data_IF_918720171724
#
_entry.id   IF_918720171724
#
_cell.length_a   1.000
_cell.length_b   1.000
_cell.length_c   1.000
_cell.angle_alpha   90.00
_cell.angle_beta   90.00
_cell.angle_gamma   90.00
#
_symmetry.space_group_name_H-M   'P 1'
#
loop_
_entity.id
_entity.type
_entity.pdbx_description
1 polymer ?
#
# COMPACT_ATOMS: atom_id res chain seq x y z
N UNK A 1 -37.56 36.76 -9.14
CA UNK A 1 -37.04 37.96 -7.76
C UNK A 1 -36.18 36.90 -7.17
N UNK A 2 -35.08 36.58 -7.48
CA UNK A 2 -34.63 35.29 -6.63
C UNK A 2 -33.79 36.09 -5.46
N UNK A 3 -34.27 35.36 -4.49
CA UNK A 3 -34.15 36.21 -2.59
C UNK A 3 -32.25 36.71 -3.32
N UNK A 4 -32.13 37.79 -2.65
CA UNK A 4 -31.25 38.73 -2.28
C UNK A 4 -30.56 38.28 -0.48
N UNK A 5 -30.58 36.86 -0.37
CA UNK A 5 -30.12 36.34 0.85
C UNK A 5 -28.35 36.34 0.69
N UNK A 6 -27.93 36.90 0.77
CA UNK A 6 -26.38 36.61 0.66
C UNK A 6 -25.99 35.43 1.43
N UNK A 7 -25.16 34.60 0.33
CA UNK A 7 -24.58 33.43 0.99
C UNK A 7 -23.84 32.81 2.12
N UNK A 8 -24.14 31.54 2.81
CA UNK A 8 -22.97 31.89 3.90
C UNK A 8 -22.13 31.87 3.99
N UNK A 9 -20.67 32.15 4.29
CA UNK A 9 -19.57 31.87 4.06
C UNK A 9 -19.48 30.44 3.95
N UNK A 10 -18.93 29.56 2.79
CA UNK A 10 -18.99 28.21 2.54
C UNK A 10 -17.78 27.96 3.23
N UNK A 11 -18.15 27.06 3.40
CA UNK A 11 -17.17 25.64 4.17
C UNK A 11 -17.26 25.10 2.96
N UNK A 12 -15.74 24.79 2.67
CA UNK A 12 -15.60 24.09 1.36
C UNK A 12 -15.03 22.91 1.66
N UNK A 13 -16.32 21.70 1.41
CA UNK A 13 -16.68 20.12 1.64
C UNK A 13 -15.23 19.54 1.17
N UNK A 14 -14.70 18.17 1.97
CA UNK A 14 -13.05 17.48 1.25
C UNK A 14 -13.67 17.09 0.06
N UNK A 15 -13.19 16.91 -0.76
CA UNK A 15 -13.18 16.34 -2.28
C UNK A 15 -14.16 17.88 -2.87
N UNK A 16 -13.81 18.42 -2.56
CA UNK A 16 -14.96 20.10 -3.41
C UNK A 16 -14.72 20.03 -4.91
N UNK A 17 -13.21 19.84 -5.11
CA UNK A 17 -12.50 19.85 -6.58
C UNK A 17 -12.94 18.24 -7.29
N UNK A 18 -13.97 18.46 -8.12
CA UNK A 18 -14.64 17.39 -8.61
C UNK A 18 -15.19 17.67 -10.28
N UNK A 19 -15.33 16.77 -11.05
CA UNK A 19 -16.24 17.34 -12.54
C UNK A 19 -15.34 18.44 -13.40
N UNK A 20 -15.69 19.60 -13.79
CA UNK A 20 -15.18 20.31 -14.57
C UNK A 20 -14.00 21.05 -14.13
N UNK A 21 -14.11 21.28 -12.77
CA UNK A 21 -13.46 21.98 -12.00
C UNK A 21 -12.01 21.01 -11.23
N UNK A 22 -12.16 19.58 -11.21
CA UNK A 22 -11.24 19.10 -11.12
C UNK A 22 -10.23 19.19 -12.52
N UNK A 23 -10.77 19.15 -13.97
CA UNK A 23 -10.13 18.94 -15.23
C UNK A 23 -9.03 20.51 -15.20
N UNK A 24 -10.28 21.20 -14.86
CA UNK A 24 -9.53 22.65 -14.96
C UNK A 24 -8.12 22.81 -13.90
N UNK A 25 -8.24 22.46 -13.11
CA UNK A 25 -6.91 22.14 -11.56
C UNK A 25 -6.02 21.23 -12.41
N UNK A 26 -6.75 20.58 -13.21
CA UNK A 26 -5.62 19.17 -13.51
C UNK A 26 -4.89 19.82 -14.64
N UNK A 27 -5.29 20.70 -15.50
CA UNK A 27 -4.70 21.16 -16.86
C UNK A 27 -3.67 21.81 -16.26
N UNK A 28 -3.93 22.91 -15.48
CA UNK A 28 -2.95 23.46 -14.65
C UNK A 28 -1.95 22.98 -13.65
N UNK A 29 -1.83 22.04 -13.61
CA UNK A 29 -0.73 21.22 -12.48
C UNK A 29 0.60 21.29 -12.68
N UNK A 30 0.95 20.85 -14.15
CA UNK A 30 2.37 20.98 -14.60
C UNK A 30 2.33 22.64 -14.67
N UNK A 31 2.27 23.60 -15.55
CA UNK A 31 2.73 24.36 -15.16
C UNK A 31 2.68 25.12 -13.95
N UNK A 32 1.83 24.86 -12.44
CA UNK A 32 1.86 25.35 -11.20
C UNK A 32 3.19 24.49 -11.08
N UNK A 33 3.62 23.43 -11.30
CA UNK A 33 4.94 22.81 -10.52
C UNK A 33 6.12 23.32 -11.48
N UNK A 34 6.36 23.62 -12.56
CA UNK A 34 7.28 24.25 -13.48
C UNK A 34 7.42 25.86 -12.74
N UNK A 35 6.11 26.75 -12.55
CA UNK A 35 6.34 27.99 -11.56
C UNK A 35 6.49 27.65 -10.20
N UNK A 36 6.60 26.70 -9.39
CA UNK A 36 6.64 26.55 -8.02
C UNK A 36 8.05 26.02 -7.80
N UNK A 37 9.30 25.35 -8.92
CA UNK A 37 10.48 24.88 -9.06
C UNK A 37 11.32 26.04 -9.67
N UNK A 38 10.84 27.08 -9.86
CA UNK A 38 11.30 28.72 -9.90
C UNK A 38 11.20 29.52 -8.69
N UNK A 39 10.43 29.18 -7.78
CA UNK A 39 10.66 29.24 -6.21
C UNK A 39 9.26 29.63 -5.85
N UNK A 40 9.06 30.04 -4.47
CA UNK A 40 8.08 30.50 -3.46
C UNK A 40 6.70 31.36 -4.45
N UNK A 41 7.47 32.53 -4.84
CA UNK A 41 7.10 33.81 -5.16
C UNK A 41 6.25 33.70 -6.66
N UNK A 42 7.03 32.63 -7.42
CA UNK A 42 6.31 32.41 -8.96
C UNK A 42 4.99 31.11 -8.68
N UNK A 43 4.97 30.64 -7.77
CA UNK A 43 4.24 29.86 -7.01
C UNK A 43 2.65 30.40 -6.33
N UNK A 44 3.26 31.14 -6.50
CA UNK A 44 2.09 32.27 -5.67
C UNK A 44 1.33 32.96 -6.47
N UNK A 45 2.25 33.57 -7.27
CA UNK A 45 1.90 34.50 -8.55
C UNK A 45 1.14 33.69 -9.69
N UNK A 46 1.51 32.48 -9.85
CA UNK A 46 0.34 31.36 -10.75
C UNK A 46 -0.62 30.88 -10.15
N UNK A 47 -0.56 30.80 -9.18
CA UNK A 47 -2.43 30.50 -8.13
C UNK A 47 -3.03 31.74 -8.18
N UNK A 48 -2.34 33.10 -8.55
CA UNK A 48 -3.50 34.31 -8.49
C UNK A 48 -3.47 34.29 -9.75
N UNK A 49 -2.87 33.88 -10.89
CA UNK A 49 -3.21 34.13 -11.97
C UNK A 49 -4.53 33.12 -12.12
N UNK A 50 -3.74 31.76 -11.98
CA UNK A 50 -5.36 30.53 -12.11
C UNK A 50 -6.25 30.77 -11.51
N UNK A 51 -6.43 31.73 -10.42
CA UNK A 51 -8.27 32.13 -9.57
C UNK A 51 -8.58 33.14 -10.28
N UNK A 52 -7.95 34.26 -10.76
CA UNK A 52 -8.62 35.15 -12.03
C UNK A 52 -9.09 34.01 -12.53
N UNK A 53 -8.62 33.27 -14.26
CA UNK A 53 -8.84 32.15 -14.41
C UNK A 53 -10.40 31.46 -14.00
N UNK A 54 -10.14 30.81 -13.35
CA UNK A 54 -11.13 30.05 -12.69
C UNK A 54 -12.68 31.16 -11.95
N UNK A 55 -12.16 32.28 -12.15
CA UNK A 55 -13.61 32.85 -11.69
C UNK A 55 -13.99 33.88 -13.35
N UNK A 56 -13.32 33.71 -14.48
CA UNK A 56 -13.69 33.80 -15.41
C UNK A 56 -14.52 32.62 -15.99
N UNK A 57 -14.14 31.09 -15.76
CA UNK A 57 -15.30 29.81 -16.35
C UNK A 57 -16.54 29.70 -14.97
N UNK A 58 -15.96 29.67 -13.48
CA UNK A 58 -16.90 29.66 -12.92
C UNK A 58 -17.51 31.21 -11.73
N UNK A 59 -18.83 31.04 -11.86
CA UNK A 59 -19.26 32.33 -11.08
C UNK A 59 -18.94 32.09 -9.52
N UNK A 60 -18.62 33.66 -9.18
CA UNK A 60 -18.58 33.25 -7.51
C UNK A 60 -19.88 33.60 -6.56
N UNK A 61 -20.88 33.58 -7.35
CA UNK A 61 -22.35 33.36 -7.21
C UNK A 61 -22.76 31.86 -6.67
N UNK A 62 -22.22 31.45 -7.43
CA UNK A 62 -22.48 29.68 -7.64
C UNK A 62 -22.07 29.04 -6.37
N UNK A 63 -22.90 28.16 -5.52
CA UNK A 63 -22.93 27.32 -4.94
C UNK A 63 -21.82 26.12 -5.40
N UNK A 64 -20.40 25.70 -4.76
CA UNK A 64 -19.22 25.42 -4.98
C UNK A 64 -19.14 23.69 -5.20
N UNK A 65 -20.77 23.37 -5.30
CA UNK A 65 -21.48 22.02 -5.00
C UNK A 65 -21.98 22.10 -6.28
N UNK A 66 -22.40 23.03 -7.43
CA UNK A 66 -22.99 22.85 -8.25
C UNK A 66 -21.98 22.87 -9.51
N UNK A 67 -22.13 21.81 -10.51
CA UNK A 67 -20.59 21.37 -11.38
C UNK A 67 -21.60 22.58 -12.52
N UNK A 68 -21.11 23.51 -13.17
CA UNK A 68 -21.64 23.89 -14.30
C UNK A 68 -21.78 22.82 -15.83
N UNK A 69 -23.23 22.90 -16.34
CA UNK A 69 -23.55 21.77 -17.06
C UNK A 69 -22.62 22.11 -18.31
N UNK A 70 -22.09 20.65 -19.25
CA UNK A 70 -21.03 21.28 -20.03
C UNK A 70 -21.50 21.75 -21.41
N UNK A 71 -22.39 22.31 -21.40
CA UNK A 71 -23.31 23.19 -22.59
C UNK A 71 -23.59 24.25 -22.35
N UNK A 72 -23.40 24.80 -21.05
CA UNK A 72 -24.37 25.84 -21.02
C UNK A 72 -22.83 27.32 -20.79
N UNK A 73 -22.32 28.15 -22.09
CA UNK A 73 -22.54 29.28 -21.86
C UNK A 73 -23.23 30.23 -21.58
N UNK A 74 -23.84 29.88 -19.97
CA UNK A 74 -24.74 30.85 -19.52
C UNK A 74 -23.89 32.27 -19.38
N UNK A 75 -24.86 32.97 -19.86
CA UNK A 75 -24.61 34.44 -20.24
C UNK A 75 -23.48 34.82 -18.32
N UNK A 76 -22.56 34.78 -18.07
CA UNK A 76 -21.91 34.98 -16.84
C UNK A 76 -21.28 36.24 -16.69
N UNK A 77 -21.46 37.05 -18.17
CA UNK A 77 -21.62 38.44 -18.19
C UNK A 77 -22.72 39.02 -17.17
N UNK A 78 -22.89 39.16 -15.60
CA UNK A 78 -22.94 39.89 -14.86
C UNK A 78 -22.57 41.02 -15.51
N UNK A 79 -23.15 41.97 -16.03
CA UNK A 79 -22.41 43.46 -16.80
C UNK A 79 -21.94 43.81 -15.55
N UNK A 80 -20.98 44.43 -15.75
CA UNK A 80 -20.40 45.15 -14.68
C UNK A 80 -21.08 46.60 -13.71
N UNK A 81 -22.32 46.52 -13.53
CA UNK A 81 -23.35 47.34 -13.24
C UNK A 81 -22.71 47.05 -11.69
N UNK A 82 -22.58 48.51 -10.90
CA UNK A 82 -21.63 48.80 -9.76
C UNK A 82 -21.58 47.31 -8.77
N UNK A 83 -21.11 46.44 -8.37
CA UNK A 83 -21.42 45.72 -6.86
C UNK A 83 -21.97 46.52 -6.20
N UNK A 84 -22.74 46.23 -5.15
CA UNK A 84 -23.35 46.58 -4.16
C UNK A 84 -22.31 46.34 -3.19
N UNK A 85 -21.23 47.18 -2.20
CA UNK A 85 -20.51 46.99 -1.11
C UNK A 85 -20.72 46.04 -0.41
N UNK A 86 -21.86 45.84 0.00
CA UNK A 86 -21.51 44.16 1.12
C UNK A 86 -21.44 43.18 -0.24
N UNK A 87 -21.53 43.01 -1.66
CA UNK A 87 -21.07 42.26 -2.64
C UNK A 87 -19.93 41.93 -3.01
N UNK A 88 -18.98 43.11 -2.74
CA UNK A 88 -17.38 42.98 -2.94
C UNK A 88 -17.12 42.56 -1.79
N UNK A 89 -17.38 42.81 -0.62
CA UNK A 89 -16.74 41.81 0.53
C UNK A 89 -17.11 40.70 0.72
N UNK A 90 -18.25 40.37 -0.24
CA UNK A 90 -18.09 38.74 -0.21
C UNK A 90 -17.72 38.29 -1.13
N UNK A 91 -17.81 38.43 -1.87
CA UNK A 91 -16.85 38.16 -3.32
C UNK A 91 -15.67 38.41 -2.74
N UNK A 92 -14.88 39.87 -2.02
CA UNK A 92 -13.69 39.14 -1.49
C UNK A 92 -13.38 38.11 -0.48
N UNK A 93 -14.39 37.48 0.11
CA UNK A 93 -14.47 36.65 0.94
C UNK A 93 -14.23 35.01 0.21
N UNK A 94 -15.15 35.27 0.04
CA UNK A 94 -14.93 33.97 -1.35
C UNK A 94 -13.80 33.45 -2.29
N UNK A 95 -12.90 34.78 -3.04
CA UNK A 95 -12.08 34.94 -3.43
C UNK A 95 -10.63 33.80 -2.49
N UNK A 96 -10.92 35.14 -1.72
CA UNK A 96 -10.05 34.73 -0.22
C UNK A 96 -10.05 32.94 0.00
N UNK A 97 -11.29 32.67 0.07
CA UNK A 97 -11.42 31.48 0.40
C UNK A 97 -11.25 30.49 -0.67
N UNK A 98 -11.02 30.75 -1.46
CA UNK A 98 -10.90 29.91 -2.99
C UNK A 98 -9.38 29.76 -3.60
N UNK A 99 -8.98 30.95 -3.20
CA UNK A 99 -7.29 31.25 -3.27
C UNK A 99 -6.81 29.99 -2.37
N UNK A 100 -6.88 29.85 -1.03
CA UNK A 100 -6.40 28.95 -0.12
C UNK A 100 -6.49 27.71 -0.45
N UNK A 101 -7.59 27.21 -1.31
CA UNK A 101 -7.92 25.91 -1.54
C UNK A 101 -7.49 25.49 -2.84
N UNK A 102 -7.47 26.61 -3.85
CA UNK A 102 -6.47 26.03 -5.31
C UNK A 102 -4.76 25.93 -4.68
N UNK A 103 -4.45 26.58 -4.08
CA UNK A 103 -2.95 26.88 -3.79
C UNK A 103 -3.09 25.52 -2.96
N UNK A 104 -3.99 24.81 -2.05
CA UNK A 104 -3.65 23.98 -0.96
C UNK A 104 -3.57 22.54 -1.95
N UNK A 105 -5.05 22.66 -2.56
CA UNK A 105 -5.01 21.30 -4.02
C UNK A 105 -3.73 21.14 -4.11
N UNK A 106 -3.40 22.46 -5.68
CA UNK A 106 -1.98 22.17 -6.66
C UNK A 106 -0.72 21.67 -5.51
N UNK A 107 -0.67 22.14 -4.38
CA UNK A 107 0.59 21.74 -3.24
C UNK A 107 0.63 20.25 -3.36
N UNK A 108 -0.80 20.13 -2.91
CA UNK A 108 -0.64 18.53 -2.42
C UNK A 108 -0.71 17.65 -3.57
N UNK A 109 -1.28 17.86 -4.46
CA UNK A 109 -1.22 17.30 -6.36
C UNK A 109 0.27 17.20 -6.72
N UNK A 110 1.13 18.58 -6.59
CA UNK A 110 2.46 18.67 -6.90
C UNK A 110 3.25 17.60 -6.17
N UNK A 111 2.85 18.08 -4.52
CA UNK A 111 3.49 16.93 -4.00
C UNK A 111 3.51 15.24 -3.65
N UNK A 112 2.00 15.12 -4.14
CA UNK A 112 1.79 13.86 -4.68
C UNK A 112 2.64 12.86 -4.96
N UNK A 113 2.42 13.69 -6.53
CA UNK A 113 3.22 13.00 -7.92
C UNK A 113 5.15 13.13 -7.93
N UNK A 114 5.61 14.09 -6.77
CA UNK A 114 6.83 14.45 -6.50
C UNK A 114 7.44 13.26 -5.24
N UNK A 115 6.54 13.15 -4.39
CA UNK A 115 6.76 11.92 -3.17
C UNK A 115 6.52 10.77 -3.78
N UNK A 116 5.93 10.46 -4.74
CA UNK A 116 5.94 9.31 -5.53
C UNK A 116 7.49 9.07 -5.61
N UNK A 117 8.11 10.09 -6.81
CA UNK A 117 9.43 10.27 -7.46
C UNK A 117 10.74 10.06 -6.45
N UNK A 118 10.46 10.82 -4.71
CA UNK A 118 11.45 11.03 -4.63
C UNK A 118 11.23 9.81 -2.88
N UNK A 119 10.00 9.29 -2.86
CA UNK A 119 10.08 7.90 -2.35
C UNK A 119 11.05 7.29 -2.72
N UNK A 120 11.12 7.13 -4.24
CA UNK A 120 12.12 6.46 -5.09
C UNK A 120 13.35 6.92 -4.68
N UNK A 121 13.45 8.02 -4.42
CA UNK A 121 15.18 7.74 -4.01
C UNK A 121 15.72 7.63 -2.78
N UNK A 122 14.98 7.58 -2.20
CA UNK A 122 15.31 6.05 -0.34
C UNK A 122 15.45 5.08 -1.16
N UNK A 123 16.73 4.78 -0.83
CA UNK A 123 17.42 3.42 -1.29
C UNK A 123 16.64 2.15 -1.01
N UNK A 124 15.70 2.48 0.14
CA UNK A 124 14.62 1.60 0.31
C UNK A 124 13.41 1.60 -0.34
N UNK A 125 13.23 2.14 -1.06
CA UNK A 125 11.89 2.45 -1.92
C UNK A 125 12.41 2.70 -3.39
N UNK A 126 13.38 2.92 -3.78
CA UNK A 126 14.06 3.04 -5.43
C UNK A 126 13.64 1.39 -5.81
N UNK A 127 12.44 1.67 -7.07
CA UNK A 127 12.04 0.61 -7.66
C UNK A 127 12.86 -0.68 -8.42
N UNK A 128 14.28 -0.33 -8.09
CA UNK A 128 15.15 -1.18 -8.60
C UNK A 128 16.11 -2.13 -7.56
N UNK A 129 15.98 -1.01 -6.55
CA UNK A 129 16.66 -1.45 -4.92
C UNK A 129 15.67 -2.48 -4.09
N UNK A 130 14.41 -1.94 -4.75
CA UNK A 130 13.49 -3.37 -4.29
C UNK A 130 13.17 -4.54 -4.70
N UNK A 131 13.33 -4.19 -6.33
CA UNK A 131 13.37 -5.56 -7.44
C UNK A 131 14.50 -6.40 -7.01
N UNK A 132 15.59 -5.72 -6.66
CA UNK A 132 16.75 -6.49 -5.99
C UNK A 132 16.49 -7.17 -4.65
N UNK A 133 16.31 -6.42 -3.55
CA UNK A 133 15.87 -7.14 -2.81
C UNK A 133 14.65 -8.54 -2.63
N UNK A 134 13.60 -7.98 -3.62
CA UNK A 134 12.92 -9.02 -3.82
C UNK A 134 13.66 -10.09 -4.56
N UNK A 135 14.01 -10.17 -5.82
CA UNK A 135 14.74 -11.27 -6.36
C UNK A 135 16.14 -12.04 -5.64
N UNK A 136 16.71 -11.59 -4.60
CA UNK A 136 17.21 -11.91 -2.77
C UNK A 136 16.56 -12.50 -2.13
N UNK A 137 15.74 -12.07 -1.94
CA UNK A 137 14.78 -12.77 -1.06
C UNK A 137 14.69 -11.73 0.30
N UNK A 138 15.97 -10.88 0.19
CA UNK A 138 15.67 -10.24 1.29
C UNK A 138 14.34 -8.98 1.32
N UNK A 139 13.53 -8.75 2.25
CA UNK A 139 12.35 -8.50 2.54
C UNK A 139 13.16 -6.99 2.35
N UNK A 140 12.66 -5.92 1.19
CA UNK A 140 13.44 -4.57 1.41
C UNK A 140 13.10 -3.42 2.41
N UNK A 141 12.34 -4.18 3.45
CA UNK A 141 11.25 -3.12 3.76
C UNK A 141 12.24 -2.44 5.33
N UNK A 142 12.72 -1.60 5.16
CA UNK A 142 13.32 -1.30 7.16
C UNK A 142 12.42 -1.97 7.83
N UNK A 143 12.78 -2.11 9.24
CA UNK A 143 12.56 -3.24 9.94
C UNK A 143 11.27 -1.70 10.72
N UNK A 144 10.37 -1.74 10.89
CA UNK A 144 9.41 -0.98 11.72
C UNK A 144 9.64 -1.06 13.40
N UNK A 145 9.79 -0.05 14.12
CA UNK A 145 9.95 -0.09 15.14
C UNK A 145 8.47 -0.07 16.03
N UNK A 146 8.26 -1.41 16.83
CA UNK A 146 7.35 -1.73 17.29
C UNK A 146 6.98 -1.09 18.50
N UNK A 147 5.80 -0.73 19.17
CA UNK A 147 5.57 -0.04 20.06
C UNK A 147 5.36 -1.03 21.68
N UNK A 148 5.62 -0.78 22.57
CA UNK A 148 6.09 -1.47 24.04
C UNK A 148 5.05 -2.28 23.99
N UNK A 149 3.37 -2.04 23.92
CA UNK A 149 2.99 -2.82 24.14
C UNK A 149 2.62 -4.18 22.77
N UNK A 150 2.95 -3.58 21.71
CA UNK A 150 3.25 -4.09 20.38
C UNK A 150 4.22 -5.48 20.50
N UNK A 151 5.06 -4.81 21.78
CA UNK A 151 6.44 -5.84 22.14
C UNK A 151 6.36 -6.88 23.10
N UNK A 152 5.36 -6.23 23.95
CA UNK A 152 5.16 -6.90 25.00
C UNK A 152 3.74 -7.97 24.95
N UNK A 153 3.23 -7.69 24.40
CA UNK A 153 2.24 -8.49 23.62
C UNK A 153 2.26 -9.68 22.90
N UNK A 154 3.74 -9.40 22.03
CA UNK A 154 4.10 -10.74 21.68
C UNK A 154 4.70 -11.97 22.52
N UNK A 155 5.23 -11.56 23.73
CA UNK A 155 5.55 -12.58 24.60
C UNK A 155 4.98 -12.99 25.27
N UNK A 156 3.60 -11.98 26.30
CA UNK A 156 2.56 -12.33 26.84
C UNK A 156 1.15 -13.15 25.96
N UNK A 157 1.05 -12.69 24.88
CA UNK A 157 0.04 -13.17 24.14
C UNK A 157 -0.80 -14.75 24.45
N UNK A 158 -0.02 -15.82 24.77
CA UNK A 158 -0.78 -16.35 24.27
C UNK A 158 -1.07 -16.73 26.26
N UNK A 159 -0.51 -16.28 27.21
CA UNK A 159 -0.65 -16.39 28.78
C UNK A 159 -1.36 -15.27 29.51
N UNK A 160 -1.52 -14.23 28.80
CA UNK A 160 -2.00 -13.11 29.61
C UNK A 160 -3.21 -12.74 29.02
N UNK A 161 -3.14 -12.41 27.12
CA UNK A 161 -3.53 -11.83 26.37
C UNK A 161 -4.93 -12.52 26.07
N UNK A 162 -4.91 -13.89 25.44
CA UNK A 162 -5.66 -14.43 24.61
C UNK A 162 -6.66 -15.28 25.40
N UNK A 163 -6.67 -15.64 25.86
CA UNK A 163 -7.73 -16.19 27.31
C UNK A 163 -8.76 -15.10 27.31
N UNK A 164 -8.19 -14.06 28.28
CA UNK A 164 -8.99 -12.96 28.59
C UNK A 164 -9.78 -12.44 27.49
N UNK A 165 -9.12 -12.12 26.35
CA UNK A 165 -9.60 -11.76 25.13
C UNK A 165 -10.78 -12.33 24.37
N UNK A 166 -10.63 -13.55 24.42
CA UNK A 166 -11.59 -14.99 23.88
C UNK A 166 -12.62 -14.35 24.77
N UNK A 167 -12.87 -14.96 26.14
CA UNK A 167 -14.03 -14.81 27.23
C UNK A 167 -14.76 -13.07 27.02
N UNK A 168 -14.07 -12.46 26.59
CA UNK A 168 -14.19 -10.73 26.59
C UNK A 168 -14.93 -10.79 25.35
N UNK A 169 -14.49 -11.52 24.19
CA UNK A 169 -14.79 -11.55 22.75
C UNK A 169 -16.62 -12.13 22.53
N UNK A 170 -16.50 -13.43 23.51
CA UNK A 170 -17.64 -13.78 23.52
C UNK A 170 -18.75 -13.29 23.88
N UNK A 171 -18.46 -12.79 25.04
CA UNK A 171 -19.19 -12.19 25.80
C UNK A 171 -19.68 -10.75 24.82
N UNK A 172 -19.07 -10.18 24.17
CA UNK A 172 -19.42 -8.98 23.58
C UNK A 172 -20.74 -9.35 22.02
N UNK A 173 -20.57 -10.66 22.19
CA UNK A 173 -21.59 -10.60 21.01
C UNK A 173 -21.20 -9.92 19.24
N UNK A 174 -20.17 -9.54 19.19
CA UNK A 174 -19.45 -8.31 18.14
C UNK A 174 -19.28 -9.65 16.64
N UNK A 175 -19.65 -8.95 15.20
CA UNK A 175 -19.58 -9.86 14.19
C UNK A 175 -17.75 -9.75 14.25
N UNK A 176 -17.07 -10.54 13.30
CA UNK A 176 -15.87 -10.62 13.25
C UNK A 176 -15.02 -9.45 12.44
N UNK A 177 -15.97 -8.49 11.77
CA UNK A 177 -15.36 -7.35 10.99
C UNK A 177 -14.87 -6.79 11.88
N UNK A 178 -15.53 -6.92 13.75
CA UNK A 178 -14.06 -6.19 14.61
C UNK A 178 -13.71 -6.65 15.47
N UNK A 179 -13.06 -7.86 15.61
CA UNK A 179 -12.21 -8.70 16.15
C UNK A 179 -10.70 -8.10 16.49
N UNK A 180 -10.55 -7.52 14.87
CA UNK A 180 -8.74 -6.85 15.14
C UNK A 180 -8.78 -5.85 16.07
N UNK A 181 -9.98 -4.46 15.65
CA UNK A 181 -9.61 -3.45 16.33
C UNK A 181 -10.45 -3.80 18.10
N UNK A 182 -10.79 -4.54 18.17
CA UNK A 182 -11.26 -4.64 19.93
C UNK A 182 -10.34 -5.52 20.50
N UNK A 183 -9.44 -6.27 19.61
CA UNK A 183 -7.69 -7.27 20.09
C UNK A 183 -6.90 -6.24 20.38
N UNK A 184 -6.90 -5.00 19.58
CA UNK A 184 -5.72 -4.32 19.43
C UNK A 184 -6.61 -3.28 21.29
N UNK A 185 -7.43 -3.05 21.25
CA UNK A 185 -7.76 -1.98 22.49
C UNK A 185 -7.80 -2.97 23.68
N UNK A 186 -8.13 -4.20 23.38
CA UNK A 186 -7.84 -4.99 25.03
C UNK A 186 -6.59 -5.25 25.19
N UNK A 187 -5.55 -5.41 23.93
CA UNK A 187 -4.37 -5.66 24.65
C UNK A 187 -3.87 -4.49 25.14
N UNK A 188 -4.32 -3.05 24.49
CA UNK A 188 -3.89 -1.88 25.22
C UNK A 188 -4.44 -1.42 26.42
N UNK A 189 -5.55 -2.13 26.81
CA UNK A 189 -5.55 -2.18 28.18
C UNK A 189 -5.48 -3.02 29.07
N UNK A 190 -4.74 -4.11 28.90
CA UNK A 190 -4.38 -5.13 29.47
C UNK A 190 -2.46 -4.19 29.82
N UNK A 191 -1.88 -4.01 28.53
CA UNK A 191 -0.66 -3.66 28.76
C UNK A 191 -1.02 -1.82 30.01
N UNK A 192 -2.09 -1.27 29.49
CA UNK A 192 -2.11 -0.11 31.27
C UNK A 192 -1.97 -0.21 32.33
N UNK A 193 -2.80 -1.45 32.62
CA UNK A 193 -2.83 -2.10 33.81
C UNK A 193 -1.50 -2.74 34.34
N UNK A 194 -0.48 -2.72 33.64
CA UNK A 194 0.97 -3.02 34.58
C UNK A 194 1.44 -1.84 35.00
N UNK A 195 2.93 -2.33 35.97
CA UNK A 195 3.36 -0.91 36.90
C UNK A 195 3.87 -0.40 35.53
N UNK A 196 4.06 1.03 36.48
CA UNK A 196 5.17 2.14 35.42
C UNK A 196 6.50 1.55 35.06
N UNK A 197 7.25 0.54 35.94
CA UNK A 197 8.39 -0.25 35.82
C UNK A 197 8.63 -1.16 34.72
N UNK A 198 7.71 -1.92 34.85
CA UNK A 198 7.40 -2.81 33.18
C UNK A 198 6.82 -1.65 31.92
N UNK A 199 6.24 -0.76 32.10
CA UNK A 199 6.76 -0.29 31.18
C UNK A 199 7.11 0.38 30.66
N UNK A 200 8.41 0.82 31.34
CA UNK A 200 9.53 1.46 30.72
C UNK A 200 10.77 0.42 30.48
N UNK A 201 10.24 -0.89 30.78
CA UNK A 201 11.37 -2.45 30.60
C UNK A 201 10.92 -2.47 29.18
N UNK A 202 9.50 -2.37 28.97
CA UNK A 202 9.10 -2.62 27.15
C UNK A 202 9.52 -1.84 26.44
N UNK A 203 9.64 -0.14 26.70
CA UNK A 203 9.99 0.52 25.85
C UNK A 203 11.71 1.01 25.71
N UNK A 204 12.48 0.65 26.24
CA UNK A 204 13.72 0.21 26.01
C UNK A 204 14.61 -1.07 25.50
N UNK A 205 13.06 -2.37 25.80
CA UNK A 205 13.30 -3.63 24.97
C UNK A 205 12.63 -3.53 23.48
N UNK A 206 12.06 -2.40 23.61
CA UNK A 206 11.40 -2.13 21.52
C UNK A 206 12.39 -1.63 20.85
N UNK A 207 12.96 -0.27 21.47
CA UNK A 207 14.38 -0.07 21.04
C UNK A 207 15.38 -0.43 20.83
N UNK A 208 15.98 -1.62 22.01
CA UNK A 208 16.68 -2.19 21.44
C UNK A 208 16.46 -3.04 20.43
N UNK A 209 15.53 -4.15 20.11
CA UNK A 209 15.30 -5.07 19.45
C UNK A 209 15.09 -4.15 17.67
N UNK A 210 14.25 -2.97 17.74
CA UNK A 210 14.50 -2.40 16.53
C UNK A 210 15.99 -2.08 16.35
N UNK A 211 16.77 -1.47 16.94
CA UNK A 211 18.14 -1.24 16.78
C UNK A 211 18.96 -2.40 16.06
N UNK A 212 18.70 -3.72 16.72
CA UNK A 212 19.34 -4.71 16.45
C UNK A 212 18.55 -5.38 14.95
N UNK A 213 17.52 -5.09 15.11
CA UNK A 213 16.88 -5.52 13.55
C UNK A 213 16.77 -4.59 12.33
N UNK A 214 17.54 -3.39 13.01
CA UNK A 214 17.70 -2.28 12.02
C UNK A 214 19.40 -2.45 11.18
N UNK A 215 20.47 -2.97 12.60
CA UNK A 215 21.57 -3.47 12.27
C UNK A 215 21.99 -4.42 10.99
N UNK A 216 20.85 -5.37 11.46
CA UNK A 216 20.78 -7.05 10.83
C UNK A 216 20.15 -6.75 9.33
N UNK A 217 19.73 -5.50 9.39
CA UNK A 217 18.49 -4.98 7.70
C UNK A 217 19.71 -4.52 7.05
N UNK A 218 20.24 -3.37 7.95
CA UNK A 218 21.82 -2.92 7.04
C UNK A 218 22.62 -3.70 6.79
N UNK A 219 22.77 -4.55 7.66
CA UNK A 219 24.43 -5.90 6.85
C UNK A 219 23.53 -6.61 6.08
N UNK A 220 22.26 -7.12 6.02
CA UNK A 220 21.62 -7.73 5.09
C UNK A 220 21.95 -7.02 3.61
N UNK A 221 21.97 -5.85 3.49
CA UNK A 221 21.67 -4.72 2.40
C UNK A 221 23.35 -4.75 1.89
N UNK A 222 24.32 -4.62 2.94
CA UNK A 222 25.91 -4.69 2.21
C UNK A 222 26.21 -5.95 2.08
N UNK A 223 25.95 -7.08 2.50
CA UNK A 223 26.21 -8.02 1.97
C UNK A 223 26.01 -8.80 1.04
N UNK A 224 27.36 -9.32 0.12
CA UNK A 224 27.04 -9.65 -1.29
C UNK A 224 26.18 -10.45 -1.18
N UNK A 225 25.49 -11.13 -2.58
CA UNK A 225 24.65 -11.42 -3.32
C UNK A 225 24.83 -13.00 -2.77
N UNK A 226 24.32 -13.93 -2.34
CA UNK A 226 24.18 -14.77 -1.52
C UNK A 226 24.61 -15.95 -3.41
N UNK A 227 25.97 -16.92 -3.21
CA UNK A 227 26.07 -17.52 -4.26
C UNK A 227 26.08 -18.91 -3.87
N UNK A 228 25.51 -19.63 -3.06
CA UNK A 228 24.83 -20.93 -2.85
C UNK A 228 23.77 -21.25 -3.84
N UNK A 229 23.63 -22.32 -4.90
CA UNK A 229 22.70 -22.61 -5.34
C UNK A 229 21.35 -22.75 -5.31
N UNK A 230 21.29 -23.14 -4.15
CA UNK A 230 19.74 -23.05 -3.44
C UNK A 230 19.36 -21.25 -3.63
N UNK A 231 19.90 -20.46 -3.15
CA UNK A 231 19.46 -19.14 -3.30
C UNK A 231 19.12 -18.55 -4.45
N UNK A 232 20.16 -18.90 -5.62
CA UNK A 232 19.55 -19.01 -7.22
C UNK A 232 18.79 -19.32 -7.17
N UNK A 233 18.02 -20.94 -6.98
CA UNK A 233 16.72 -21.23 -7.55
C UNK A 233 15.58 -20.49 -6.93
N UNK A 234 15.88 -20.41 -5.53
CA UNK A 234 14.41 -19.38 -4.90
C UNK A 234 14.23 -18.07 -5.09
N UNK A 235 15.54 -17.29 -5.93
CA UNK A 235 15.26 -16.16 -6.78
C UNK A 235 14.82 -16.65 -8.22
N UNK A 236 15.19 -17.53 -8.69
CA UNK A 236 14.00 -17.90 -10.22
C UNK A 236 12.71 -18.05 -9.81
N UNK A 237 12.62 -18.84 -8.41
CA UNK A 237 11.02 -19.56 -8.27
C UNK A 237 10.26 -17.93 -8.15
N UNK A 238 10.76 -16.91 -6.78
CA UNK A 238 10.14 -15.92 -6.93
C UNK A 238 10.19 -15.11 -8.08
N UNK A 239 10.93 -15.18 -9.02
CA UNK A 239 11.01 -14.32 -10.47
C UNK A 239 9.44 -14.10 -11.18
N UNK A 240 8.72 -15.53 -11.30
CA UNK A 240 7.34 -15.86 -12.22
C UNK A 240 6.55 -15.14 -10.94
N UNK A 241 5.94 -14.84 -9.73
CA UNK A 241 5.30 -14.62 -9.04
C UNK A 241 5.66 -12.84 -9.45
N UNK A 242 6.44 -12.35 -9.53
CA UNK A 242 6.88 -11.17 -9.88
C UNK A 242 6.96 -10.73 -11.49
N UNK A 243 7.10 -10.42 -12.37
CA UNK A 243 7.18 -11.24 -13.39
C UNK A 243 5.96 -11.07 -14.15
N UNK A 244 4.97 -11.88 -13.79
CA UNK A 244 3.86 -12.26 -13.69
C UNK A 244 3.20 -11.37 -14.24
N UNK A 245 2.33 -10.75 -12.95
CA UNK A 245 2.26 -9.69 -13.10
C UNK A 245 2.14 -8.67 -14.39
N UNK A 246 3.50 -8.06 -14.33
CA UNK A 246 3.79 -6.75 -15.45
C UNK A 246 3.87 -7.47 -16.76
N UNK A 247 4.17 -8.91 -16.94
CA UNK A 247 3.69 -9.27 -18.61
C UNK A 247 2.52 -9.24 -18.87
N UNK A 248 1.70 -9.93 -17.73
CA UNK A 248 0.28 -10.15 -17.95
C UNK A 248 -0.40 -8.24 -18.28
N UNK A 249 0.29 -7.19 -17.25
CA UNK A 249 -0.06 -5.96 -17.70
C UNK A 249 0.10 -5.74 -19.18
N UNK A 250 1.13 -5.78 -19.74
CA UNK A 250 1.67 -5.36 -20.99
C UNK A 250 0.71 -6.36 -21.78
N UNK A 251 0.56 -7.86 -21.56
CA UNK A 251 -0.08 -8.68 -22.36
C UNK A 251 -1.89 -7.92 -22.56
N UNK A 252 -2.27 -7.00 -21.64
CA UNK A 252 -3.79 -6.75 -21.51
C UNK A 252 -3.74 -5.19 -22.48
N UNK A 253 -2.35 -4.92 -21.94
CA UNK A 253 -2.50 -3.14 -23.02
C UNK A 253 -2.20 -3.30 -23.96
N UNK A 254 -1.21 -4.21 -24.89
CA UNK A 254 -1.02 -4.86 -26.13
C UNK A 254 -1.82 -5.59 -27.04
N UNK A 255 -2.65 -6.38 -26.22
CA UNK A 255 -4.05 -7.08 -26.98
C UNK A 255 -4.54 -6.16 -28.44
N UNK A 256 -5.15 -4.85 -27.92
CA UNK A 256 -5.36 -4.30 -28.95
C UNK A 256 -4.75 -3.84 -29.75
N UNK A 257 -3.44 -4.02 -29.73
CA UNK A 257 -2.89 -3.73 -30.58
C UNK A 257 -1.92 -5.10 -31.47
N UNK A 258 -2.06 -5.93 -30.53
CA UNK A 258 -1.58 -7.45 -31.31
C UNK A 258 -2.86 -7.99 -32.77
N UNK A 259 -4.53 -7.25 -32.36
CA UNK A 259 -5.07 -7.70 -33.43
C UNK A 259 -4.25 -7.08 -34.94
N UNK A 260 -3.44 -6.27 -35.13
CA UNK A 260 -2.18 -5.85 -36.17
C UNK A 260 -1.33 -6.60 -36.39
N UNK A 261 -0.87 -7.28 -35.40
CA UNK A 261 0.74 -8.02 -35.76
C UNK A 261 0.27 -9.32 -36.35
N UNK A 262 -0.75 -9.97 -36.75
CA UNK A 262 -0.67 -10.75 -38.11
C UNK A 262 0.31 -10.88 -39.10
N UNK A 263 0.90 -9.55 -39.77
CA UNK A 263 1.95 -9.12 -40.68
C UNK A 263 3.37 -9.45 -40.33
N UNK A 264 3.29 -9.83 -38.98
CA UNK A 264 5.06 -9.43 -38.18
C UNK A 264 5.48 -10.47 -37.63
N UNK A 265 4.60 -12.16 -37.66
CA UNK A 265 4.61 -13.41 -37.29
C UNK A 265 5.92 -13.63 -37.91
N UNK A 266 6.25 -13.48 -39.20
CA UNK A 266 6.94 -14.02 -40.17
C UNK A 266 8.45 -13.01 -39.60
N UNK A 267 8.65 -11.95 -39.24
CA UNK A 267 9.86 -11.50 -39.02
C UNK A 267 9.60 -11.79 -37.46
N UNK A 268 9.01 -12.42 -36.57
CA UNK A 268 9.52 -12.83 -35.22
C UNK A 268 10.22 -13.99 -35.40
N UNK A 269 9.21 -15.14 -36.18
CA UNK A 269 9.72 -16.95 -36.66
C UNK A 269 11.87 -16.18 -37.27
N UNK A 270 11.94 -15.39 -37.95
CA UNK A 270 13.43 -15.01 -38.39
C UNK A 270 14.38 -14.57 -37.48
N UNK A 271 13.92 -13.52 -36.64
CA UNK A 271 14.51 -13.37 -35.20
C UNK A 271 14.64 -14.64 -34.35
N UNK A 272 13.65 -15.45 -34.04
CA UNK A 272 13.78 -16.48 -33.43
C UNK A 272 14.36 -17.35 -34.00
N UNK A 273 14.55 -17.81 -34.92
CA UNK A 273 15.48 -18.81 -35.60
C UNK A 273 16.72 -18.36 -35.69
N UNK A 274 17.12 -16.83 -35.74
CA UNK A 274 18.47 -16.46 -35.64
C UNK A 274 19.07 -16.66 -34.76
N UNK A 275 18.11 -16.33 -33.16
CA UNK A 275 18.71 -16.63 -31.89
C UNK A 275 18.75 -18.05 -31.30
N UNK A 276 18.31 -18.85 -32.17
CA UNK A 276 18.35 -20.35 -32.48
C UNK A 276 19.65 -20.57 -32.57
N UNK A 277 19.84 -20.14 -33.58
CA UNK A 277 20.86 -20.41 -34.95
C UNK A 277 22.30 -20.12 -33.72
N UNK A 278 22.12 -18.40 -33.30
CA UNK A 278 23.36 -18.38 -32.36
C UNK A 278 23.96 -18.81 -31.32
N UNK A 279 22.73 -19.45 -30.74
CA UNK A 279 22.71 -19.92 -29.07
C UNK A 279 23.21 -21.88 -29.40
N UNK A 280 23.01 -22.17 -31.07
CA UNK A 280 23.39 -23.37 -31.19
C UNK A 280 25.23 -23.28 -31.38
N UNK A 281 25.60 -22.33 -32.13
CA UNK A 281 27.30 -21.62 -32.24
C UNK A 281 27.61 -21.08 -30.76
N UNK A 282 27.49 -20.96 -29.78
CA UNK A 282 27.60 -20.75 -28.79
C UNK A 282 28.00 -21.37 -27.60
N UNK A 283 26.74 -22.55 -27.75
CA UNK A 283 26.94 -24.34 -26.85
C UNK A 283 26.94 -25.52 -27.30
N UNK A 284 28.13 -25.93 -26.81
CA UNK A 284 28.52 -27.22 -27.17
C UNK A 284 27.16 -28.25 -27.53
N UNK A 285 27.41 -29.13 -28.11
CA UNK A 285 25.99 -30.25 -28.64
C UNK A 285 25.74 -31.16 -26.97
N UNK A 286 26.79 -30.76 -25.78
CA UNK A 286 26.84 -31.52 -24.80
C UNK A 286 25.90 -30.83 -23.99
N UNK A 287 26.47 -29.15 -23.97
CA UNK A 287 25.98 -28.27 -22.87
C UNK A 287 24.15 -27.80 -23.69
N UNK A 288 24.37 -28.21 -24.39
CA UNK A 288 22.53 -28.04 -25.49
C UNK A 288 22.03 -29.12 -24.63
N UNK A 289 22.33 -30.85 -24.76
CA UNK A 289 21.99 -31.57 -23.94
C UNK A 289 21.46 -31.37 -22.18
N UNK A 290 22.48 -30.74 -21.83
CA UNK A 290 22.09 -30.35 -20.80
C UNK A 290 20.63 -29.63 -19.87
N UNK A 291 20.96 -28.57 -21.01
CA UNK A 291 19.76 -27.25 -21.40
C UNK A 291 17.92 -28.11 -21.42
N UNK A 292 18.58 -29.00 -22.53
CA UNK A 292 17.10 -29.86 -22.77
C UNK A 292 16.59 -30.62 -22.15
N UNK A 293 16.88 -30.88 -20.67
CA UNK A 293 16.08 -31.48 -20.22
C UNK A 293 14.51 -31.07 -19.08
N UNK A 294 14.65 -29.91 -19.67
CA UNK A 294 13.25 -29.12 -19.28
C UNK A 294 12.21 -28.40 -20.19
N UNK A 295 12.47 -28.86 -21.48
CA UNK A 295 11.12 -28.39 -22.38
C UNK A 295 10.67 -29.51 -23.24
N UNK A 296 10.52 -30.66 -23.10
CA UNK A 296 9.96 -31.50 -24.16
C UNK A 296 8.24 -31.70 -24.40
N UNK A 297 7.67 -30.94 -23.61
CA UNK A 297 6.33 -31.31 -23.94
C UNK A 297 5.25 -30.41 -24.02
N UNK A 298 5.60 -28.86 -24.51
CA UNK A 298 4.97 -27.72 -24.22
C UNK A 298 4.75 -27.68 -26.38
N UNK A 299 4.51 -27.97 -26.99
CA UNK A 299 4.14 -28.13 -28.83
C UNK A 299 3.07 -28.96 -29.15
N UNK A 300 2.80 -29.83 -27.86
CA UNK A 300 1.87 -30.91 -28.43
C UNK A 300 0.12 -30.76 -27.99
N UNK A 301 -0.38 -29.61 -27.32
CA UNK A 301 -1.10 -29.68 -26.92
C UNK A 301 -2.51 -28.62 -27.81
N UNK A 302 -2.01 -28.04 -29.37
CA UNK A 302 -2.80 -27.36 -29.93
C UNK A 302 -3.65 -28.25 -30.72
N UNK A 303 -3.93 -29.33 -30.49
CA UNK A 303 -4.78 -30.70 -31.38
C UNK A 303 -5.91 -31.24 -30.63
N UNK A 304 -6.13 -30.98 -29.22
CA UNK A 304 -6.72 -31.50 -28.42
C UNK A 304 -8.09 -31.50 -27.90
N UNK A 305 -8.62 -29.49 -28.58
CA UNK A 305 -9.09 -28.27 -27.93
C UNK A 305 -10.68 -28.53 -28.98
N UNK A 306 -10.82 -29.52 -29.28
CA UNK A 306 -11.84 -28.80 -30.60
C UNK A 306 -13.61 -30.00 -30.29
N UNK A 307 -13.46 -30.85 -29.13
CA UNK A 307 -14.47 -31.73 -28.76
C UNK A 307 -14.85 -31.75 -27.46
N UNK A 308 -15.34 -30.73 -26.71
CA UNK A 308 -15.96 -31.08 -25.47
C UNK A 308 -17.43 -30.29 -25.36
N UNK A 309 -18.61 -31.02 -25.92
CA UNK A 309 -19.64 -30.80 -25.53
C UNK A 309 -20.06 -30.74 -23.99
N UNK A 310 -20.80 -29.75 -23.50
CA UNK A 310 -20.59 -29.22 -21.77
C UNK A 310 -21.79 -30.09 -21.44
N UNK A 311 -21.70 -31.62 -20.59
CA UNK A 311 -22.84 -32.58 -19.90
C UNK A 311 -23.42 -31.28 -18.75
N UNK A 312 -24.73 -31.71 -18.91
CA UNK A 312 -25.68 -31.49 -18.37
C UNK A 312 -25.31 -31.58 -17.07
N UNK A 313 -26.13 -30.43 -16.15
CA UNK A 313 -26.37 -29.83 -14.54
C UNK A 313 -26.65 -31.54 -13.99
N UNK A 314 -26.18 -31.47 -12.57
CA UNK A 314 -26.47 -32.36 -11.53
C UNK A 314 -26.30 -31.88 -9.99
N UNK A 315 -27.40 -31.35 -9.84
CA UNK A 315 -27.20 -30.86 -8.56
C UNK A 315 -27.71 -32.53 -8.00
N UNK A 316 -26.37 -32.43 -6.64
CA UNK A 316 -27.01 -33.21 -5.38
C UNK A 316 -25.54 -33.33 -4.76
N UNK A 317 -25.47 -33.25 -3.47
CA UNK A 317 -24.53 -34.05 -2.73
C UNK A 317 -23.31 -32.97 -1.86
N UNK A 318 -23.82 -32.26 -1.14
CA UNK A 318 -23.32 -31.90 -0.07
C UNK A 318 -23.58 -31.32 1.26
N UNK A 319 -23.94 -32.26 1.74
CA UNK A 319 -24.43 -32.62 3.32
C UNK A 319 -24.18 -33.87 3.88
N UNK A 320 -22.72 -33.84 4.16
CA UNK A 320 -22.20 -35.02 5.21
C UNK A 320 -20.51 -35.02 5.34
N UNK A 321 -20.88 -34.17 6.31
CA UNK A 321 -19.45 -34.63 7.69
C UNK A 321 -18.91 -33.18 8.53
N UNK A 322 -20.50 -33.05 9.20
CA UNK A 322 -20.38 -32.60 10.35
C UNK A 322 -21.42 -32.83 11.54
N UNK A 323 -20.38 -34.67 12.02
CA UNK A 323 -21.26 -35.44 12.69
C UNK A 323 -20.11 -36.80 13.14
N UNK A 324 -19.17 -36.45 13.84
CA UNK A 324 -18.19 -37.70 14.76
C UNK A 324 -17.10 -36.88 15.35
N UNK A 325 -17.51 -36.36 15.77
CA UNK A 325 -16.29 -35.84 16.97
C UNK A 325 -16.66 -35.46 17.88
N UNK A 326 -17.90 -35.51 18.61
CA UNK A 326 -18.32 -35.38 20.11
C UNK A 326 -18.78 -36.77 20.25
N UNK A 327 -17.60 -37.82 21.04
CA UNK A 327 -18.16 -38.56 21.81
C UNK A 327 -17.26 -39.63 22.33
N UNK A 328 -16.15 -38.82 23.02
CA UNK A 328 -14.90 -39.58 23.83
C UNK A 328 -14.47 -38.68 24.70
N UNK A 329 -14.23 -39.55 26.33
CA UNK A 329 -13.36 -38.87 27.10
C UNK A 329 -13.47 -37.44 27.95
N UNK A 330 -15.33 -38.29 28.74
CA UNK A 330 -15.17 -37.91 30.38
C UNK A 330 -14.00 -38.68 30.89
N UNK A 331 -13.44 -38.26 31.79
CA UNK A 331 -13.14 -38.98 33.20
C UNK A 331 -11.37 -39.36 33.25
N UNK A 332 -10.96 -38.87 34.01
CA UNK A 332 -10.06 -38.65 35.21
C UNK A 332 -9.92 -37.39 36.32
N UNK A 333 -10.42 -37.78 37.39
CA UNK A 333 -9.97 -37.48 38.48
C UNK A 333 -8.51 -37.15 39.14
N UNK A 334 -8.29 -35.64 39.87
CA UNK A 334 -7.44 -35.77 41.04
C UNK A 334 -6.09 -36.79 41.09
N UNK A 335 -5.04 -35.64 41.64
CA UNK A 335 -4.18 -35.97 42.73
C UNK A 335 -3.27 -34.93 42.90
N UNK A 336 -3.79 -34.97 44.06
CA UNK A 336 -2.53 -33.44 45.32
C UNK A 336 -1.57 -34.24 44.91
N UNK A 337 -0.22 -33.11 44.37
CA UNK A 337 0.95 -32.94 45.79
C UNK A 337 2.09 -31.92 45.76
N UNK A 338 2.06 -31.56 46.81
CA UNK A 338 2.85 -30.64 47.30
C UNK A 338 4.39 -30.52 47.33
N UNK A 339 5.40 -29.93 46.86
CA UNK A 339 6.59 -29.32 47.17
C UNK A 339 7.06 -28.65 46.98
N UNK A 340 7.29 -27.67 48.50
CA UNK A 340 8.61 -27.42 49.28
C UNK A 340 8.76 -26.13 48.38
N UNK A 341 8.25 -24.89 48.48
CA UNK A 341 9.83 -24.18 49.28
C UNK A 341 11.22 -24.79 49.61
N UNK A 342 12.34 -24.49 49.28
CA UNK A 342 13.75 -24.00 49.58
C UNK A 342 14.39 -23.28 48.36
N UNK A 343 14.81 -22.13 48.90
CA UNK A 343 16.29 -21.85 49.00
C UNK A 343 16.46 -19.58 49.19
N UNK A 344 16.79 -19.66 50.50
CA UNK A 344 17.31 -18.33 51.50
C UNK A 344 19.05 -19.01 50.88
N UNK A 345 19.03 -17.54 50.09
CA UNK A 345 20.90 -16.87 50.95
C UNK A 345 21.87 -17.31 50.75
N UNK A 346 22.94 -16.66 49.79
CA UNK A 346 24.16 -16.22 50.27
C UNK A 346 24.54 -14.96 49.06
N UNK A 347 24.93 -13.96 49.62
CA UNK A 347 25.45 -13.32 50.81
C UNK A 347 26.81 -13.14 50.22
N UNK A 348 27.70 -11.86 50.43
CA UNK A 348 29.04 -11.22 50.20
C UNK A 348 29.00 -10.72 48.78
N UNK A 349 29.10 -9.41 48.54
CA UNK A 349 30.33 -8.70 49.08
C UNK A 349 31.56 -8.49 47.92
N UNK A 350 31.69 -7.81 47.10
CA UNK A 350 33.22 -7.44 46.88
C UNK A 350 33.06 -6.08 46.38
N UNK A 351 33.63 -4.87 47.47
CA UNK A 351 34.22 -3.50 47.14
C UNK A 351 35.54 -4.05 46.71
N UNK A 352 35.71 -3.81 45.23
CA UNK A 352 37.29 -3.55 45.60
C UNK A 352 37.26 -2.20 44.04
N UNK A 353 38.12 -1.17 45.15
CA UNK A 353 38.50 0.25 44.40
C UNK A 353 40.01 0.08 43.18
N UNK A 354 40.17 0.11 42.71
CA UNK A 354 41.44 0.56 41.77
C UNK A 354 41.90 1.93 41.21
N UNK A 355 42.19 2.81 41.90
CA UNK A 355 42.64 3.87 41.43
C UNK A 355 41.82 5.17 41.14
#
# INVERSE_FOLDING_TARGET
>A
MLSTALPPILKLQKSWAKGACLLFLTDHLEAYKAAAAQGHTCGNDYVDNIVNQYFQQFSWCLPLSHEPSEGGTQDLTIASDALTPEEEQCKKAIVGVMRKSISSWLSYHASKNANQLIQAQDVAKNPITRLMGQLSGIQPRQPKRLHAEQQWSKVFYKSKVKSAFEEHWASAGLSKKHHAAKHTKFTSSCFACEDADVHQEWVVCAQQEHKKALKEWEAALEAPPPTNMQSCQDAIDHLGGFVGPIIHSYMVLVKPWACTFEADKTKFKLVTNASKDYLNTCYTKEEQLLCQLFDADYDNEENLMEDRTPPAKCNHICQKKVKEASDSAMDSTADEDQLSTNNEESEADDRQSHK
#
